data_IF_549550570523
#
_entry.id   IF_549550570523
#
_cell.length_a   1.000
_cell.length_b   1.000
_cell.length_c   1.000
_cell.angle_alpha   90.00
_cell.angle_beta   90.00
_cell.angle_gamma   90.00
#
_symmetry.space_group_name_H-M   'P 1'
#
loop_
_entity.id
_entity.type
_entity.pdbx_description
1 polymer ?
#
# COMPACT_ATOMS: atom_id res chain seq x y z
N UNK A 1 -21.70 -44.36 94.36
CA UNK A 1 -19.99 -44.78 95.23
C UNK A 1 -19.77 -43.46 95.16
N UNK A 2 -20.00 -42.27 95.79
CA UNK A 2 -19.39 -40.86 95.85
C UNK A 2 -17.71 -40.86 95.92
N UNK A 3 -17.01 -39.68 95.36
CA UNK A 3 -16.40 -39.09 95.68
C UNK A 3 -16.27 -37.68 95.09
N UNK A 4 -16.21 -36.84 95.46
CA UNK A 4 -16.16 -35.12 95.66
C UNK A 4 -14.43 -35.15 95.17
N UNK A 5 -14.42 -34.00 93.83
CA UNK A 5 -12.85 -33.35 94.34
C UNK A 5 -12.81 -31.89 93.57
N UNK A 6 -13.46 -31.12 94.21
CA UNK A 6 -13.13 -29.41 94.24
C UNK A 6 -11.53 -28.92 93.64
N UNK A 7 -11.65 -28.24 92.34
CA UNK A 7 -10.54 -27.63 92.26
C UNK A 7 -10.34 -26.81 91.11
N UNK A 8 -10.32 -25.36 91.94
CA UNK A 8 -10.49 -24.22 92.02
C UNK A 8 -8.97 -23.73 91.42
N UNK A 9 -8.94 -23.35 90.36
CA UNK A 9 -7.82 -22.24 90.07
C UNK A 9 -8.57 -21.40 89.06
N UNK A 10 -8.75 -20.04 89.37
CA UNK A 10 -7.59 -18.75 89.27
C UNK A 10 -7.23 -18.67 87.55
N UNK A 11 -7.86 -17.83 87.44
CA UNK A 11 -7.63 -17.23 85.78
C UNK A 11 -6.06 -16.13 85.80
N UNK A 12 -5.68 -16.35 84.89
CA UNK A 12 -4.44 -15.41 84.59
C UNK A 12 -5.29 -14.67 82.78
N UNK A 13 -5.98 -13.27 82.84
CA UNK A 13 -5.99 -12.71 81.75
C UNK A 13 -5.36 -12.59 80.63
N UNK A 14 -6.24 -13.81 79.63
CA UNK A 14 -5.31 -13.42 78.18
C UNK A 14 -6.19 -12.58 77.55
N UNK A 15 -5.47 -11.51 77.68
CA UNK A 15 -5.43 -10.17 76.70
C UNK A 15 -5.98 -10.35 75.67
N UNK A 16 -7.37 -10.56 75.34
CA UNK A 16 -8.25 -10.49 74.00
C UNK A 16 -7.58 -9.27 73.31
N UNK A 17 -6.38 -9.69 72.18
CA UNK A 17 -5.79 -8.48 71.43
C UNK A 17 -6.67 -8.80 70.19
N UNK A 18 -8.30 -8.10 70.35
CA UNK A 18 -9.41 -7.73 69.30
C UNK A 18 -8.29 -7.05 67.84
N UNK A 19 -8.15 -8.00 66.75
CA UNK A 19 -7.85 -8.18 65.67
C UNK A 19 -9.29 -6.83 64.82
N UNK A 20 -9.11 -5.96 64.68
CA UNK A 20 -9.70 -4.97 64.89
C UNK A 20 -9.33 -3.39 63.82
N UNK A 21 -8.38 -4.12 63.01
CA UNK A 21 -8.25 -3.12 61.86
C UNK A 21 -8.11 -3.81 60.66
N UNK A 22 -8.81 -4.15 60.22
CA UNK A 22 -9.14 -5.03 58.93
C UNK A 22 -10.78 -4.90 58.43
N UNK A 23 -11.15 -3.63 58.59
CA UNK A 23 -12.16 -3.62 57.55
C UNK A 23 -12.98 -2.10 56.78
N UNK A 24 -12.07 -1.29 56.84
CA UNK A 24 -12.01 0.12 55.73
C UNK A 24 -11.86 -0.28 54.51
N UNK A 25 -10.42 -0.76 54.27
CA UNK A 25 -9.84 -1.02 52.73
C UNK A 25 -10.62 -1.83 51.64
N UNK A 26 -11.40 -2.92 52.25
CA UNK A 26 -12.33 -3.77 51.37
C UNK A 26 -13.12 -2.84 50.21
N UNK A 27 -14.18 -2.00 50.55
CA UNK A 27 -14.79 -1.08 49.82
C UNK A 27 -14.32 0.02 48.72
N UNK A 28 -13.02 0.47 48.78
CA UNK A 28 -12.23 1.10 48.98
C UNK A 28 -11.17 0.46 47.27
N UNK A 29 -10.87 -0.90 47.75
CA UNK A 29 -10.07 -1.81 46.91
C UNK A 29 -11.25 -2.44 45.87
N UNK A 30 -12.71 -2.41 46.07
CA UNK A 30 -13.14 -3.29 45.51
C UNK A 30 -13.61 -1.60 44.07
N UNK A 31 -13.93 -1.05 44.78
CA UNK A 31 -14.03 0.53 43.84
C UNK A 31 -13.17 0.84 42.73
N UNK A 32 -11.91 1.10 43.32
CA UNK A 32 -10.97 1.27 42.17
C UNK A 32 -10.34 0.37 41.16
N UNK A 33 -11.07 -0.81 41.58
CA UNK A 33 -10.70 -2.16 40.53
C UNK A 33 -11.61 -2.57 39.71
N UNK A 34 -12.93 -2.03 40.16
CA UNK A 34 -14.42 -1.67 39.44
C UNK A 34 -13.90 -0.43 38.49
N UNK A 35 -13.64 0.41 38.76
CA UNK A 35 -12.95 2.23 37.78
C UNK A 35 -12.02 1.50 36.92
N UNK A 36 -11.22 0.78 37.23
CA UNK A 36 -10.08 0.35 36.52
C UNK A 36 -10.31 -0.62 35.60
N UNK A 37 -11.24 -1.39 36.19
CA UNK A 37 -11.87 -2.28 34.92
C UNK A 37 -12.22 -1.46 33.50
N UNK A 38 -13.40 -0.66 33.66
CA UNK A 38 -13.85 0.01 33.20
C UNK A 38 -13.49 0.86 31.92
N UNK A 39 -12.43 1.82 32.57
CA UNK A 39 -11.11 2.28 31.75
C UNK A 39 -10.82 1.24 31.04
N UNK A 40 -9.93 0.36 31.39
CA UNK A 40 -9.86 -0.39 30.90
C UNK A 40 -10.43 -1.07 28.82
N UNK A 41 -11.55 -1.39 29.67
CA UNK A 41 -12.93 -1.88 28.73
C UNK A 41 -12.77 -0.63 27.39
N UNK A 42 -12.54 0.66 28.18
CA UNK A 42 -13.42 1.37 27.52
C UNK A 42 -12.34 2.17 26.47
N UNK A 43 -10.89 2.20 26.86
CA UNK A 43 -9.44 2.50 26.01
C UNK A 43 -9.70 1.00 25.15
N UNK A 44 -10.16 0.01 25.31
CA UNK A 44 -9.84 -1.34 24.18
C UNK A 44 -10.72 -1.27 23.71
N UNK A 45 -11.93 -0.88 23.27
CA UNK A 45 -13.32 -0.61 23.25
C UNK A 45 -12.76 0.37 21.94
N UNK A 46 -11.82 1.88 22.26
CA UNK A 46 -11.80 2.91 21.46
C UNK A 46 -10.88 2.55 20.31
N UNK A 47 -9.69 1.32 20.77
CA UNK A 47 -8.88 1.02 20.25
C UNK A 47 -9.48 0.03 19.20
N UNK A 48 -10.41 -1.04 19.21
CA UNK A 48 -10.93 -1.75 18.50
C UNK A 48 -11.72 -1.09 17.15
N UNK A 49 -12.36 -0.04 17.75
CA UNK A 49 -13.79 0.92 17.09
C UNK A 49 -12.64 1.67 16.19
N UNK A 50 -11.46 2.44 16.27
CA UNK A 50 -10.51 2.58 14.99
C UNK A 50 -9.86 2.20 14.56
N UNK A 51 -9.88 0.29 14.79
CA UNK A 51 -9.17 -0.22 14.41
C UNK A 51 -10.38 -1.16 12.60
N UNK A 52 -11.53 -0.95 13.66
CA UNK A 52 -12.52 -0.97 12.81
C UNK A 52 -12.88 -0.28 11.38
N UNK A 53 -12.78 1.02 11.72
CA UNK A 53 -13.14 1.92 11.25
C UNK A 53 -11.97 2.18 10.00
N UNK A 54 -10.86 1.96 10.18
CA UNK A 54 -9.56 1.67 8.94
C UNK A 54 -9.82 0.69 8.58
N UNK A 55 -10.17 -0.69 8.85
CA UNK A 55 -10.72 -1.60 8.13
C UNK A 55 -11.82 -1.59 6.76
N UNK A 56 -12.73 -0.95 7.21
CA UNK A 56 -13.83 -0.49 6.96
C UNK A 56 -13.76 0.29 5.55
N UNK A 57 -12.83 1.93 5.81
CA UNK A 57 -12.50 2.53 4.84
C UNK A 57 -11.69 1.48 3.89
N UNK A 58 -11.04 0.83 4.23
CA UNK A 58 -9.87 -0.25 3.19
C UNK A 58 -10.82 -1.09 2.34
N UNK A 59 -12.20 -1.91 3.01
CA UNK A 59 -12.85 -2.73 2.58
C UNK A 59 -13.60 -1.67 1.30
N UNK A 60 -13.95 -0.63 1.78
CA UNK A 60 -14.66 0.08 0.85
C UNK A 60 -13.28 1.06 -0.39
N UNK A 61 -12.61 1.00 -0.21
CA UNK A 61 -11.37 1.30 -1.55
C UNK A 61 -11.11 0.15 -2.53
N UNK A 62 -11.18 -1.13 -1.57
CA UNK A 62 -11.29 -2.35 -2.24
C UNK A 62 -12.02 -2.91 -3.15
N UNK A 63 -13.74 -2.87 -2.78
CA UNK A 63 -14.79 -2.79 -3.26
C UNK A 63 -14.83 -1.67 -4.56
N UNK A 64 -13.92 -0.76 -4.50
CA UNK A 64 -14.46 0.17 -5.29
C UNK A 64 -13.38 0.09 -6.27
N UNK A 65 -12.03 -0.57 -6.17
CA UNK A 65 -11.45 -0.69 -6.94
C UNK A 65 -11.75 -2.09 -7.82
N UNK A 66 -12.66 -2.93 -7.22
CA UNK A 66 -12.98 -4.34 -7.96
C UNK A 66 -14.03 -3.55 -9.23
N UNK A 67 -14.91 -2.73 -8.54
CA UNK A 67 -15.95 -2.36 -9.70
C UNK A 67 -15.26 -1.73 -10.89
N UNK A 68 -14.34 -0.90 -10.46
CA UNK A 68 -13.43 0.45 -11.85
C UNK A 68 -12.62 -1.23 -12.41
N UNK A 69 -11.86 -2.61 -11.69
CA UNK A 69 -11.41 -3.31 -12.76
C UNK A 69 -12.34 -4.09 -13.28
N UNK A 70 -13.26 -4.39 -12.87
CA UNK A 70 -14.25 -4.82 -14.01
C UNK A 70 -14.42 -3.61 -15.20
N UNK A 71 -15.25 -2.37 -14.94
CA UNK A 71 -16.06 -2.24 -15.72
C UNK A 71 -15.52 -0.51 -15.95
N UNK A 72 -14.36 -0.34 -15.62
CA UNK A 72 -14.07 1.27 -15.70
C UNK A 72 -13.08 1.07 -17.12
N UNK A 73 -13.56 1.99 -18.37
CA UNK A 73 -13.13 2.29 -19.72
C UNK A 73 -11.52 2.91 -19.84
N UNK A 74 -12.01 3.72 -18.87
CA UNK A 74 -11.08 5.41 -19.05
C UNK A 74 -11.99 6.37 -19.31
N UNK A 75 -11.71 7.53 -19.26
CA UNK A 75 -12.63 8.90 -20.01
C UNK A 75 -11.91 9.33 -20.86
N UNK A 76 -13.41 10.05 -22.12
CA UNK A 76 -13.01 10.83 -23.17
C UNK A 76 -12.11 11.85 -23.12
N UNK A 77 -12.73 12.79 -22.05
CA UNK A 77 -12.18 14.17 -21.70
C UNK A 77 -11.62 14.21 -20.05
N UNK A 78 -10.94 15.61 -19.55
CA UNK A 78 -10.77 16.32 -20.74
C UNK A 78 -9.52 16.00 -21.72
N UNK A 79 -9.83 16.36 -23.13
CA UNK A 79 -8.63 16.63 -23.91
C UNK A 79 -7.73 17.39 -24.44
N UNK A 80 -8.40 19.22 -23.53
CA UNK A 80 -7.54 20.04 -23.61
C UNK A 80 -6.66 20.04 -22.56
N UNK A 81 -5.47 21.13 -22.59
CA UNK A 81 -4.56 21.17 -21.49
C UNK A 81 -3.36 20.41 -21.05
N UNK A 82 -4.05 18.88 -21.53
CA UNK A 82 -2.64 18.24 -21.55
C UNK A 82 -1.16 18.20 -21.97
N UNK A 83 -0.44 17.36 -21.36
CA UNK A 83 0.60 17.78 -21.93
C UNK A 83 1.48 16.79 -23.58
N UNK A 84 0.10 16.16 -24.10
CA UNK A 84 0.20 15.49 -25.51
C UNK A 84 -1.30 15.85 -25.86
N UNK A 85 -1.11 15.80 -27.54
CA UNK A 85 -2.05 15.33 -28.22
C UNK A 85 -2.58 13.55 -28.23
N UNK A 86 -4.11 13.53 -27.91
CA UNK A 86 -4.74 12.82 -27.74
C UNK A 86 -5.54 12.23 -28.77
N UNK A 87 -5.10 10.80 -29.61
CA UNK A 87 -5.82 10.32 -30.74
C UNK A 87 -7.13 9.99 -30.32
N UNK A 88 -8.23 10.09 -31.29
CA UNK A 88 -9.41 10.02 -31.50
C UNK A 88 -10.01 8.65 -30.71
N UNK A 89 -9.36 7.72 -30.39
CA UNK A 89 -9.41 6.54 -29.88
C UNK A 89 -8.81 6.31 -28.31
N UNK A 90 -8.11 7.12 -27.85
CA UNK A 90 -7.53 7.74 -26.80
C UNK A 90 -7.85 7.96 -26.14
N UNK A 91 -8.27 7.51 -24.88
CA UNK A 91 -8.97 7.74 -23.74
C UNK A 91 -8.23 7.75 -22.02
N UNK A 92 -8.73 8.32 -21.15
CA UNK A 92 -7.85 8.91 -20.04
C UNK A 92 -8.13 8.35 -18.95
N UNK A 93 -6.75 7.51 -18.33
CA UNK A 93 -7.49 6.70 -17.10
C UNK A 93 -7.04 7.14 -16.07
N UNK A 94 -6.43 8.19 -15.65
CA UNK A 94 -5.48 9.16 -15.12
C UNK A 94 -4.98 10.31 -15.22
N UNK A 95 -5.46 11.69 -15.03
CA UNK A 95 -4.17 12.52 -15.27
C UNK A 95 -3.67 13.06 -13.77
N UNK A 96 -2.35 13.89 -13.33
CA UNK A 96 -1.71 13.76 -12.34
C UNK A 96 -0.83 15.25 -12.53
N UNK A 97 -1.85 16.11 -11.63
CA UNK A 97 -0.75 17.31 -12.24
C UNK A 97 0.05 17.98 -11.57
N UNK A 98 0.81 17.25 -10.73
CA UNK A 98 2.20 17.01 -9.55
C UNK A 98 2.60 15.87 -9.84
N UNK A 99 3.31 15.44 -10.58
CA UNK A 99 4.13 14.52 -10.84
C UNK A 99 5.51 15.05 -11.05
N UNK A 100 6.57 14.22 -10.26
CA UNK A 100 8.36 14.26 -10.53
C UNK A 100 8.34 13.44 -11.81
N UNK A 101 9.06 13.91 -13.02
CA UNK A 101 9.84 12.70 -13.48
C UNK A 101 11.60 12.44 -12.85
N UNK A 102 11.59 11.30 -12.71
CA UNK A 102 12.67 10.67 -11.89
C UNK A 102 13.18 9.44 -13.10
N UNK A 103 14.79 9.40 -12.88
CA UNK A 103 15.37 8.74 -13.61
C UNK A 103 16.66 7.80 -12.53
N UNK A 104 16.74 6.50 -13.00
CA UNK A 104 17.84 5.77 -12.53
C UNK A 104 19.11 6.49 -13.42
N UNK A 105 20.41 6.94 -12.15
CA UNK A 105 21.32 6.89 -12.74
C UNK A 105 22.30 5.89 -13.13
N UNK A 106 21.98 4.80 -12.75
CA UNK A 106 22.92 3.45 -13.34
C UNK A 106 21.92 2.28 -13.90
N UNK A 107 22.10 1.70 -14.59
CA UNK A 107 21.50 -0.08 -15.39
C UNK A 107 21.40 -0.64 -14.35
N UNK A 108 21.79 -1.00 -13.05
CA UNK A 108 22.06 -1.76 -12.00
C UNK A 108 21.67 -1.00 -10.75
N UNK A 109 20.97 -0.45 -10.14
CA UNK A 109 20.00 0.10 -9.09
C UNK A 109 19.74 -1.36 -8.21
N UNK A 110 20.30 -1.47 -7.28
CA UNK A 110 19.48 -2.39 -6.38
C UNK A 110 18.42 -2.08 -5.72
N UNK A 111 17.35 -2.78 -5.60
CA UNK A 111 16.21 -2.19 -5.19
C UNK A 111 15.30 -1.92 -6.10
N UNK A 112 15.64 -2.22 -7.31
CA UNK A 112 14.24 -1.42 -7.87
C UNK A 112 13.04 -2.49 -8.07
N UNK A 113 11.64 -1.91 -8.06
CA UNK A 113 11.11 -2.72 -8.09
C UNK A 113 11.11 -3.22 -9.31
N UNK A 114 10.71 -4.72 -9.25
CA UNK A 114 10.47 -5.67 -10.64
C UNK A 114 9.03 -5.44 -11.25
N UNK A 115 8.88 -5.39 -12.63
CA UNK A 115 8.12 -5.04 -13.57
C UNK A 115 6.71 -6.02 -13.85
N UNK A 116 5.84 -5.81 -13.20
CA UNK A 116 4.88 -6.41 -12.94
C UNK A 116 3.23 -6.05 -13.21
N UNK A 117 2.19 -7.01 -12.90
CA UNK A 117 0.65 -6.50 -12.50
C UNK A 117 0.81 -6.20 -11.13
N UNK A 118 1.58 -6.86 -9.93
CA UNK A 118 1.37 -7.15 -8.83
C UNK A 118 1.55 -5.39 -8.13
N UNK A 119 0.98 -5.49 -7.37
CA UNK A 119 1.39 -4.60 -6.57
C UNK A 119 0.56 -2.86 -6.60
N UNK A 120 -0.35 -2.96 -7.74
CA UNK A 120 -1.05 -2.32 -8.23
C UNK A 120 -1.85 -1.50 -6.81
N UNK A 121 -2.44 -2.65 -6.31
CA UNK A 121 -3.65 -2.03 -5.29
C UNK A 121 -3.35 -2.10 -3.49
N UNK A 122 -2.05 -2.19 -3.57
CA UNK A 122 -0.92 -1.94 -2.40
C UNK A 122 -0.77 -0.33 -2.11
N UNK A 123 -1.51 0.29 -1.09
CA UNK A 123 -1.27 0.90 -0.76
C UNK A 123 0.98 1.02 0.03
N UNK A 124 1.87 2.24 -0.39
CA UNK A 124 3.32 1.70 0.09
C UNK A 124 2.58 1.81 1.79
N UNK A 125 3.41 0.72 2.54
CA UNK A 125 3.74 0.49 3.82
C UNK A 125 4.80 1.32 4.30
N UNK A 126 4.11 2.17 4.86
CA UNK A 126 4.82 3.66 5.61
C UNK A 126 5.72 4.72 4.42
N UNK A 127 5.25 5.57 3.48
CA UNK A 127 6.44 6.39 3.13
C UNK A 127 7.16 6.49 3.64
N UNK A 128 8.79 6.33 3.18
CA UNK A 128 9.89 6.89 3.50
C UNK A 128 9.93 8.18 2.07
N UNK A 129 10.10 9.24 2.46
CA UNK A 129 9.89 10.03 1.35
C UNK A 129 11.48 9.96 0.76
N UNK A 130 11.99 9.68 1.17
CA UNK A 130 13.76 9.46 0.50
C UNK A 130 13.63 8.29 -0.71
N UNK A 131 14.02 8.83 -1.80
CA UNK A 131 14.15 8.10 -3.17
C UNK A 131 15.17 7.14 -3.14
N UNK A 132 15.16 6.22 -3.81
CA UNK A 132 16.25 4.75 -3.35
C UNK A 132 17.11 5.82 -4.20
N UNK A 133 17.81 4.89 -3.55
CA UNK A 133 19.74 5.56 -4.02
C UNK A 133 20.04 5.32 -5.32
N UNK A 134 20.65 6.10 -6.11
CA UNK A 134 20.55 5.86 -7.77
C UNK A 134 19.05 6.00 -8.26
N UNK A 135 18.57 6.60 -7.96
CA UNK A 135 16.94 7.60 -8.49
C UNK A 135 17.36 9.08 -8.20
N UNK A 136 17.42 10.09 -9.09
CA UNK A 136 16.69 11.29 -8.85
C UNK A 136 15.81 11.86 -9.81
N UNK A 137 14.87 13.00 -9.20
CA UNK A 137 14.03 13.93 -10.01
C UNK A 137 14.73 14.81 -10.86
N UNK A 138 14.41 14.85 -12.00
CA UNK A 138 14.86 15.45 -13.10
C UNK A 138 14.22 16.45 -13.23
N UNK A 139 12.62 16.45 -13.38
CA UNK A 139 11.50 17.77 -13.97
C UNK A 139 10.04 17.39 -13.04
N UNK A 140 9.29 18.42 -12.82
CA UNK A 140 8.39 18.54 -11.86
C UNK A 140 7.48 18.79 -13.27
N UNK A 141 6.05 18.57 -13.42
CA UNK A 141 5.26 18.49 -14.47
C UNK A 141 3.89 17.93 -14.17
N UNK A 142 3.08 17.72 -15.05
CA UNK A 142 1.90 16.83 -15.85
C UNK A 142 2.08 15.33 -16.03
N UNK A 143 1.61 14.34 -15.62
CA UNK A 143 1.76 12.86 -16.07
C UNK A 143 -0.07 12.68 -16.06
N UNK A 144 0.00 12.14 -17.38
CA UNK A 144 -1.63 11.35 -18.07
C UNK A 144 -0.85 10.36 -18.35
N UNK A 145 -2.21 8.85 -17.70
CA UNK A 145 -2.41 8.15 -18.01
C UNK A 145 -3.34 7.20 -19.15
N UNK A 146 -3.08 6.70 -20.24
CA UNK A 146 -4.28 6.26 -21.06
C UNK A 146 -4.19 5.23 -21.34
N UNK A 147 -5.08 4.72 -22.27
CA UNK A 147 -4.76 3.50 -23.11
C UNK A 147 -4.31 2.81 -23.55
N UNK A 148 -3.29 3.82 -23.84
CA UNK A 148 -2.56 4.02 -24.98
C UNK A 148 -0.80 4.06 -24.64
N UNK A 149 -0.58 4.84 -23.82
CA UNK A 149 0.51 5.56 -23.52
C UNK A 149 0.83 5.96 -21.68
N UNK A 150 1.88 6.13 -20.89
CA UNK A 150 2.32 7.02 -20.04
C UNK A 150 2.77 8.21 -20.97
N UNK A 151 2.47 10.05 -20.87
CA UNK A 151 2.48 10.52 -20.99
C UNK A 151 3.13 11.85 -19.68
N UNK A 152 3.96 12.41 -19.79
CA UNK A 152 4.83 13.52 -19.07
C UNK A 152 5.29 14.58 -19.88
N UNK A 153 4.69 15.87 -18.87
CA UNK A 153 5.06 16.95 -19.49
C UNK A 153 5.32 17.63 -18.18
N UNK A 154 6.77 18.36 -18.11
CA UNK A 154 7.28 19.53 -17.37
C UNK A 154 7.85 20.47 -18.12
N UNK A 155 8.09 21.26 -16.89
CA UNK A 155 9.26 22.76 -17.42
C UNK A 155 10.41 22.57 -18.51
N UNK A 156 11.27 21.76 -18.58
CA UNK A 156 12.31 21.13 -18.99
C UNK A 156 11.77 20.10 -19.86
N UNK A 157 11.27 18.87 -19.50
CA UNK A 157 11.20 17.93 -20.17
C UNK A 157 10.25 17.18 -20.56
N UNK A 158 9.99 16.48 -22.15
CA UNK A 158 9.16 15.57 -22.03
C UNK A 158 8.90 14.14 -22.45
N UNK A 159 8.33 13.26 -21.84
CA UNK A 159 8.36 11.61 -22.30
C UNK A 159 7.05 11.26 -22.48
N UNK A 160 7.13 10.17 -23.22
CA UNK A 160 6.31 9.24 -23.44
C UNK A 160 6.46 7.54 -23.31
N UNK A 161 5.70 7.24 -22.62
CA UNK A 161 5.96 5.26 -22.64
C UNK A 161 4.70 4.60 -23.50
N UNK A 162 4.71 4.22 -24.71
CA UNK A 162 3.69 3.21 -25.30
C UNK A 162 3.64 2.07 -24.32
N UNK A 163 2.75 1.22 -24.62
CA UNK A 163 2.74 0.15 -23.58
C UNK A 163 3.13 -1.21 -24.35
N UNK A 164 3.00 -1.35 -25.84
CA UNK A 164 4.34 -1.78 -26.90
C UNK A 164 5.34 -2.22 -26.55
N UNK A 165 5.93 -0.99 -26.25
CA UNK A 165 7.63 -1.12 -25.61
C UNK A 165 7.77 -1.03 -24.65
N UNK A 166 6.91 -1.23 -23.40
CA UNK A 166 7.18 -1.51 -22.17
C UNK A 166 7.20 -2.93 -21.55
N UNK A 167 8.02 -3.15 -20.53
CA UNK A 167 7.68 -4.66 -20.24
C UNK A 167 6.98 -4.80 -19.01
N UNK A 168 6.46 -3.21 -18.73
CA UNK A 168 5.50 -3.30 -17.32
C UNK A 168 5.91 -1.97 -16.59
N UNK A 169 4.73 -1.52 -15.67
CA UNK A 169 5.17 -0.68 -14.66
C UNK A 169 5.52 -1.67 -13.38
N UNK A 170 6.64 -0.91 -12.74
CA UNK A 170 7.25 -1.25 -11.51
C UNK A 170 7.43 -0.43 -10.71
N UNK A 171 6.24 -0.98 -9.69
CA UNK A 171 5.89 0.15 -8.45
C UNK A 171 6.38 -0.78 -7.23
N UNK A 172 7.54 0.53 -6.58
CA UNK A 172 8.21 0.30 -5.91
C UNK A 172 7.00 0.50 -4.29
N UNK A 173 7.33 -0.63 -3.26
CA UNK A 173 6.73 -1.40 -2.17
C UNK A 173 6.61 -0.15 -1.04
N UNK A 174 7.40 0.52 -0.94
CA UNK A 174 7.55 1.93 0.43
C UNK A 174 7.62 3.33 -0.28
N UNK A 175 7.39 3.28 -1.61
CA UNK A 175 8.17 5.42 -2.13
C UNK A 175 6.54 5.41 -3.35
N UNK A 176 6.06 6.15 -3.38
CA UNK A 176 5.42 6.60 -4.19
C UNK A 176 6.00 6.60 -5.28
N UNK A 177 6.81 5.66 -5.83
CA UNK A 177 7.58 5.82 -6.96
C UNK A 177 7.32 4.85 -8.08
N UNK A 178 6.96 4.83 -9.67
CA UNK A 178 6.71 3.58 -10.69
C UNK A 178 7.61 4.21 -11.35
N UNK A 179 8.35 2.95 -11.93
CA UNK A 179 9.63 2.68 -12.84
C UNK A 179 9.08 2.21 -14.25
N UNK A 180 9.14 2.63 -15.07
CA UNK A 180 8.62 2.26 -16.19
C UNK A 180 9.51 1.89 -17.48
N UNK A 181 9.61 0.50 -17.64
CA UNK A 181 10.81 -0.33 -18.04
C UNK A 181 10.50 -0.70 -19.49
N UNK A 182 11.26 0.12 -20.37
CA UNK A 182 11.03 -0.49 -21.66
C UNK A 182 11.74 -1.33 -22.13
N UNK A 183 11.74 -1.89 -23.41
CA UNK A 183 12.12 -3.28 -24.04
C UNK A 183 13.61 -3.00 -24.59
N UNK A 184 14.03 -1.60 -25.09
CA UNK A 184 14.89 -1.04 -25.73
C UNK A 184 15.95 -1.00 -25.06
N UNK A 185 15.82 -1.43 -23.76
CA UNK A 185 17.06 -1.12 -22.79
C UNK A 185 17.49 0.24 -22.58
N UNK A 186 16.73 1.09 -23.17
CA UNK A 186 17.28 2.72 -22.71
C UNK A 186 17.28 3.03 -21.32
N UNK A 187 17.26 4.10 -21.05
CA UNK A 187 17.66 4.71 -19.55
C UNK A 187 16.29 4.75 -18.95
N UNK A 188 16.23 3.97 -17.77
CA UNK A 188 15.41 3.83 -16.85
C UNK A 188 14.65 4.77 -16.55
N UNK A 189 13.42 4.92 -16.66
CA UNK A 189 12.90 6.27 -16.50
C UNK A 189 11.39 6.05 -15.60
N UNK A 190 10.88 6.92 -14.66
CA UNK A 190 9.48 7.04 -14.52
C UNK A 190 9.02 7.93 -13.65
N UNK A 191 7.87 7.68 -12.50
CA UNK A 191 7.16 8.60 -12.36
C UNK A 191 7.48 8.88 -10.94
N UNK A 192 7.17 9.59 -9.80
CA UNK A 192 7.37 10.03 -8.65
C UNK A 192 6.14 10.12 -8.29
N UNK A 193 5.18 10.50 -7.11
CA UNK A 193 3.95 10.76 -7.15
C UNK A 193 3.28 11.32 -6.14
N UNK A 194 2.71 12.04 -5.76
CA UNK A 194 2.34 12.47 -4.57
C UNK A 194 1.82 11.34 -3.51
N UNK A 195 2.01 11.35 -1.99
CA UNK A 195 1.66 10.20 -1.71
C UNK A 195 -0.16 9.81 -1.26
N UNK A 196 -0.39 10.64 -1.72
CA UNK A 196 -2.09 10.49 -1.19
C UNK A 196 -2.89 10.47 -3.19
N UNK A 197 -2.00 10.70 -4.14
CA UNK A 197 -2.32 9.72 -5.11
C UNK A 197 -1.80 8.21 -5.55
N UNK A 198 -0.87 7.79 -4.87
CA UNK A 198 0.40 7.08 -4.97
C UNK A 198 -0.86 5.56 -5.23
N UNK A 199 -1.44 5.12 -4.53
CA UNK A 199 -2.18 3.68 -4.70
C UNK A 199 -3.00 3.96 -6.06
N UNK A 200 -4.19 5.36 -6.33
CA UNK A 200 -4.97 5.59 -7.25
C UNK A 200 -3.57 5.25 -8.74
N UNK A 201 -2.47 5.98 -8.74
CA UNK A 201 -1.93 6.15 -9.95
C UNK A 201 -1.55 4.55 -10.69
N UNK A 202 -0.86 3.83 -9.23
CA UNK A 202 -0.58 2.57 -9.70
C UNK A 202 -1.42 1.49 -10.44
N UNK A 203 -2.89 2.06 -9.46
CA UNK A 203 -4.32 1.09 -9.58
C UNK A 203 -4.40 1.23 -11.55
N UNK A 204 -4.39 2.69 -11.42
CA UNK A 204 -4.65 3.13 -12.96
C UNK A 204 -3.69 2.72 -14.11
N UNK A 205 -2.54 3.07 -13.21
CA UNK A 205 -1.34 2.16 -14.83
C UNK A 205 -1.94 1.32 -15.24
N UNK A 206 -1.45 0.51 -14.27
CA UNK A 206 -1.38 -1.28 -14.08
C UNK A 206 -3.02 -1.72 -14.93
N UNK A 207 -3.82 -1.02 -14.75
CA UNK A 207 -5.17 -1.46 -15.25
C UNK A 207 -5.21 -0.70 -16.73
N UNK A 208 -4.62 0.09 -16.86
CA UNK A 208 -4.20 0.74 -18.65
C UNK A 208 -3.26 -0.54 -19.24
N UNK A 209 -2.77 -0.62 -18.65
CA UNK A 209 -1.31 -1.58 -19.13
C UNK A 209 -1.81 -2.83 -19.71
N UNK A 210 -2.57 -3.26 -18.44
CA UNK A 210 -3.16 -4.44 -18.46
C UNK A 210 -4.68 -4.43 -19.69
N UNK A 211 -5.12 -3.49 -19.60
CA UNK A 211 -6.29 -3.36 -20.56
C UNK A 211 -5.13 -3.49 -22.06
N UNK A 212 -4.32 -2.55 -22.36
CA UNK A 212 -3.68 -2.36 -23.97
C UNK A 212 -3.01 -3.92 -23.97
N UNK A 213 -2.56 -4.89 -22.97
CA UNK A 213 -2.42 -5.90 -23.19
C UNK A 213 -2.72 -7.36 -23.43
N UNK A 214 -3.91 -6.96 -23.07
CA UNK A 214 -5.04 -7.82 -22.64
C UNK A 214 -5.34 -8.65 -21.78
N UNK A 215 -4.08 -8.35 -20.21
CA UNK A 215 -4.36 -8.77 -19.20
C UNK A 215 -5.35 -8.45 -18.05
N UNK A 216 -6.80 -7.48 -18.28
CA UNK A 216 -7.18 -6.71 -17.85
C UNK A 216 -8.19 -8.28 -16.25
N UNK A 217 -8.28 -9.15 -16.60
CA UNK A 217 -8.79 -10.54 -16.14
C UNK A 217 -7.96 -10.25 -14.76
N UNK A 218 -6.58 -10.23 -15.19
CA UNK A 218 -5.67 -10.54 -14.10
C UNK A 218 -5.18 -9.31 -12.68
N UNK A 219 -5.62 -8.06 -13.22
CA UNK A 219 -6.15 -7.14 -12.41
C UNK A 219 -7.38 -7.53 -11.34
N UNK A 220 -8.47 -7.45 -11.74
CA UNK A 220 -9.55 -7.92 -10.83
C UNK A 220 -9.21 -8.93 -10.66
N UNK A 221 -8.66 -10.65 -10.75
CA UNK A 221 -8.46 -11.60 -9.93
C UNK A 221 -7.49 -11.15 -8.45
N UNK A 222 -6.65 -10.18 -8.92
CA UNK A 222 -5.98 -9.94 -7.81
C UNK A 222 -6.43 -8.91 -7.00
N UNK A 223 -7.52 -8.02 -7.22
CA UNK A 223 -8.38 -7.48 -6.59
C UNK A 223 -9.32 -7.99 -5.28
N UNK A 224 -9.43 -9.10 -6.22
CA UNK A 224 -10.71 -9.89 -5.41
C UNK A 224 -9.89 -10.65 -4.54
N UNK A 225 -8.75 -10.99 -4.68
CA UNK A 225 -7.80 -12.10 -3.44
C UNK A 225 -7.39 -10.87 -2.36
N UNK A 226 -7.06 -9.73 -2.80
CA UNK A 226 -6.75 -8.74 -2.25
C UNK A 226 -8.24 -8.60 -0.86
N UNK A 227 -9.54 -8.51 -1.49
CA UNK A 227 -10.77 -8.39 -1.01
C UNK A 227 -11.37 -9.48 0.34
N UNK A 228 -10.55 -10.61 -0.55
CA UNK A 228 -10.94 -11.80 -0.03
C UNK A 228 -9.76 -12.26 1.63
N UNK A 229 -8.46 -11.70 1.23
CA UNK A 229 -7.80 -11.44 2.46
C UNK A 229 -8.05 -10.38 3.23
N UNK A 230 -8.82 -8.81 3.09
CA UNK A 230 -8.88 -8.64 3.72
C UNK A 230 -9.82 -8.63 4.66
N UNK A 231 -10.77 -9.40 4.00
CA UNK A 231 -12.25 -9.87 4.78
C UNK A 231 -11.57 -10.76 6.21
N UNK A 232 -10.81 -11.96 5.87
CA UNK A 232 -10.15 -12.76 6.35
C UNK A 232 -9.48 -12.04 7.66
N UNK A 233 -9.12 -10.74 7.61
CA UNK A 233 -8.02 -10.07 8.56
C UNK A 233 -9.27 -8.44 9.46
N UNK A 234 -10.47 -8.90 9.46
CA UNK A 234 -11.71 -8.44 10.14
C UNK A 234 -10.85 -8.68 11.38
N UNK A 235 -10.82 -7.16 12.10
CA UNK A 235 -10.96 -6.93 13.12
C UNK A 235 -11.68 -7.85 14.54
N UNK A 236 -11.04 -8.57 15.70
CA UNK A 236 -11.77 -9.24 16.65
C UNK A 236 -12.35 -8.42 18.04
N UNK A 237 -13.35 -8.19 18.41
CA UNK A 237 -13.40 -7.56 19.38
C UNK A 237 -12.84 -8.20 20.73
N UNK A 238 -12.51 -7.18 21.68
CA UNK A 238 -11.25 -7.50 22.61
C UNK A 238 -11.56 -8.37 23.78
N UNK A 239 -11.68 -9.19 24.35
CA UNK A 239 -12.37 -9.82 25.75
C UNK A 239 -12.74 -8.69 27.11
N UNK A 240 -13.83 -8.62 27.44
CA UNK A 240 -13.96 -7.45 28.33
C UNK A 240 -13.27 -8.11 29.39
N UNK A 241 -12.45 -7.25 30.66
CA UNK A 241 -11.57 -7.13 31.41
C UNK A 241 -12.66 -6.89 32.85
N UNK A 242 -12.54 -7.78 33.58
CA UNK A 242 -13.52 -7.80 34.86
C UNK A 242 -12.72 -7.43 35.91
N UNK A 243 -13.14 -6.48 36.88
CA UNK A 243 -12.50 -6.30 38.04
C UNK A 243 -11.23 -7.07 38.89
N UNK A 244 -11.59 -8.20 38.75
CA UNK A 244 -10.54 -9.27 39.28
C UNK A 244 -8.92 -9.32 38.88
N UNK A 245 -8.78 -8.76 37.08
CA UNK A 245 -7.48 -8.34 36.43
C UNK A 245 -6.92 -7.36 36.67
N UNK A 246 -7.47 -6.81 37.95
CA UNK A 246 -7.27 -5.30 38.12
C UNK A 246 -5.35 -5.52 38.77
N UNK A 247 -4.74 -4.82 38.65
CA UNK A 247 -3.45 -4.94 38.72
C UNK A 247 -3.07 -4.45 40.24
N UNK A 248 -1.95 -5.23 40.39
CA UNK A 248 -2.03 -4.86 42.47
C UNK A 248 -1.64 -3.63 42.28
N UNK A 249 -0.65 -3.18 41.66
CA UNK A 249 0.19 -2.04 41.60
C UNK A 249 -0.16 -0.56 41.32
N UNK A 250 -1.34 -0.61 39.97
CA UNK A 250 -1.95 0.81 39.89
C UNK A 250 -2.59 1.21 40.97
N UNK A 251 -2.44 1.10 42.04
CA UNK A 251 -3.22 1.71 43.41
C UNK A 251 -2.32 2.81 43.81
N UNK A 252 -1.39 3.30 42.80
CA UNK A 252 -0.50 4.76 43.49
C UNK A 252 -0.99 6.20 42.35
N UNK A 253 -1.84 6.30 41.96
CA UNK A 253 -1.75 7.73 41.91
C UNK A 253 -1.80 9.09 43.63
N UNK A 254 -0.63 8.95 43.91
CA UNK A 254 0.22 9.53 44.86
C UNK A 254 -1.50 10.39 45.70
N UNK A 255 -1.26 10.13 46.99
CA UNK A 255 -1.68 11.14 48.41
C UNK A 255 -0.40 12.38 48.54
N UNK A 256 -0.37 12.38 47.60
CA UNK A 256 1.15 13.53 47.16
C UNK A 256 0.69 14.81 46.27
N UNK A 257 -0.46 15.38 47.44
CA UNK A 257 -0.45 16.92 47.57
C UNK A 257 0.40 17.17 47.20
N UNK A 258 1.36 17.91 46.40
CA UNK A 258 2.41 18.75 46.95
C UNK A 258 1.93 20.07 47.22
N UNK A 259 2.37 20.76 48.59
CA UNK A 259 2.45 21.54 48.84
C UNK A 259 3.21 22.59 48.25
N UNK A 260 2.72 23.11 47.10
CA UNK A 260 3.46 24.14 46.11
C UNK A 260 3.58 25.35 47.39
N UNK A 261 4.06 25.47 48.51
CA UNK A 261 4.65 26.95 48.94
C UNK A 261 5.64 27.81 48.15
N UNK A 262 5.36 28.60 47.95
CA UNK A 262 5.97 29.93 46.88
C UNK A 262 6.83 30.52 48.02
N UNK A 263 8.06 30.22 47.74
CA UNK A 263 9.35 31.87 48.20
C UNK A 263 10.26 31.24 47.45
N UNK A 264 10.32 32.43 46.89
CA UNK A 264 11.68 32.80 46.22
C UNK A 264 11.46 34.49 45.70
N UNK A 265 11.20 35.15 46.24
CA UNK A 265 11.31 36.63 46.19
C UNK A 265 12.99 37.08 46.25
N UNK A 266 13.28 38.15 45.41
CA UNK A 266 14.44 38.41 45.07
C UNK A 266 15.51 37.85 44.29
N UNK A 267 16.50 38.65 43.41
CA UNK A 267 16.17 39.51 42.71
C UNK A 267 17.00 40.02 41.79
N UNK A 268 16.90 40.42 40.11
CA UNK A 268 17.45 40.82 39.58
C UNK A 268 16.97 42.60 38.73
N UNK A 269 17.49 42.97 39.77
CA UNK A 269 17.32 44.58 38.94
C UNK A 269 17.51 45.05 37.74
N UNK A 270 16.65 45.68 37.50
CA UNK A 270 16.80 46.88 36.20
C UNK A 270 18.00 46.79 35.25
N UNK A 271 17.94 46.86 34.08
CA UNK A 271 17.95 47.93 33.81
C UNK A 271 18.05 47.80 31.53
N UNK A 272 17.09 49.01 31.43
CA UNK A 272 16.91 49.21 30.44
C UNK A 272 17.00 48.60 28.79
N UNK A 273 15.53 49.17 28.61
CA UNK A 273 15.07 48.64 27.13
C UNK A 273 16.20 50.00 25.98
N UNK A 274 16.23 48.98 25.12
CA UNK A 274 17.48 50.10 23.78
C UNK A 274 17.25 49.25 22.61
N UNK A 275 16.46 49.75 21.70
CA UNK A 275 15.89 50.21 20.31
C UNK A 275 17.31 49.94 19.32
N UNK A 276 17.31 49.13 18.44
CA UNK A 276 17.75 49.82 16.69
C UNK A 276 18.24 48.65 16.55
N UNK A 277 17.05 48.06 15.26
CA UNK A 277 17.46 48.15 13.69
C UNK A 277 18.95 47.47 13.18
N UNK A 278 18.28 47.07 11.93
CA UNK A 278 18.82 47.07 10.47
C UNK A 278 20.64 46.86 10.47
N UNK A 279 20.60 45.65 9.51
CA UNK A 279 21.28 45.97 8.23
C UNK A 279 22.85 44.82 8.16
N UNK A 280 23.09 44.47 6.82
CA UNK A 280 23.46 43.20 6.45
C UNK A 280 25.20 43.39 5.87
N UNK A 281 26.22 42.49 6.18
CA UNK A 281 27.15 42.38 5.38
C UNK A 281 27.51 41.05 5.83
N UNK A 282 27.33 39.70 4.81
CA UNK A 282 28.47 38.70 4.46
C UNK A 282 29.65 39.73 3.82
N UNK A 283 30.45 38.77 3.48
CA UNK A 283 30.68 37.19 3.22
C UNK A 283 32.17 37.13 3.81
N UNK A 284 32.85 36.17 4.44
CA UNK A 284 34.26 35.44 3.90
C UNK A 284 34.11 33.88 4.71
N UNK A 285 34.58 33.09 3.58
CA UNK A 285 34.95 31.62 3.73
C UNK A 285 36.72 31.87 4.55
N UNK A 286 36.65 30.93 5.55
CA UNK A 286 37.64 30.03 5.75
C UNK A 286 37.16 28.69 5.90
N UNK A 287 37.99 27.82 5.14
CA UNK A 287 38.08 26.09 5.60
C UNK A 287 39.52 26.03 6.46
N UNK A 288 38.62 24.88 7.22
CA UNK A 288 39.66 24.34 8.68
C UNK A 288 39.22 22.59 8.31
N UNK A 289 40.04 21.89 8.05
CA UNK A 289 40.36 20.39 7.94
C UNK A 289 40.27 19.95 9.19
N UNK A 290 39.30 18.73 9.78
CA UNK A 290 39.88 17.59 10.52
C UNK A 290 40.11 17.87 12.01
N UNK A 291 38.83 16.71 12.36
CA UNK A 291 39.34 15.88 13.20
C UNK A 291 38.00 15.11 13.34
N UNK A 292 37.65 14.01 13.18
CA UNK A 292 36.84 12.72 13.40
C UNK A 292 37.74 12.31 15.46
N UNK A 293 36.48 11.66 16.59
CA UNK A 293 36.84 10.72 16.71
C UNK A 293 35.30 10.04 16.29
N UNK A 294 35.76 8.94 15.91
CA UNK A 294 34.84 7.68 15.79
C UNK A 294 34.23 7.10 17.41
N UNK A 295 33.20 7.11 17.75
CA UNK A 295 32.34 6.05 18.65
C UNK A 295 31.63 5.43 18.11
N UNK A 296 32.31 3.99 18.27
CA UNK A 296 31.99 2.45 18.38
C UNK A 296 30.33 1.93 18.80
N UNK A 297 29.64 1.40 18.30
CA UNK A 297 28.37 1.62 19.42
C UNK A 297 27.70 0.46 18.37
N UNK A 298 27.90 -0.41 18.18
CA UNK A 298 26.90 -1.68 17.65
C UNK A 298 25.57 -2.37 18.59
N UNK A 299 24.25 -2.01 17.88
CA UNK A 299 23.70 -3.41 19.02
C UNK A 299 23.55 -4.29 18.31
N UNK A 300 23.40 -5.98 18.93
CA UNK A 300 23.45 -6.91 19.24
C UNK A 300 21.76 -6.95 18.93
N UNK A 301 21.50 -8.39 17.90
CA UNK A 301 20.46 -8.93 17.80
C UNK A 301 19.56 -9.61 19.36
N UNK A 302 18.77 -9.16 19.88
CA UNK A 302 18.06 -10.39 21.19
C UNK A 302 17.53 -11.08 20.08
N UNK A 303 18.11 -12.45 20.35
CA UNK A 303 17.69 -13.91 20.14
C UNK A 303 16.11 -13.75 20.80
N UNK A 304 14.72 -13.82 20.26
CA UNK A 304 13.88 -14.55 20.66
C UNK A 304 13.74 -16.33 20.76
N UNK A 305 14.14 -17.02 21.64
CA UNK A 305 13.98 -18.23 21.69
C UNK A 305 12.50 -18.77 21.65
N UNK A 306 11.87 -19.46 20.40
CA UNK A 306 10.85 -20.11 20.59
C UNK A 306 10.79 -21.64 21.70
N UNK A 307 9.72 -21.76 22.36
CA UNK A 307 9.66 -22.75 23.04
C UNK A 307 9.28 -24.45 22.09
N UNK A 308 9.60 -25.46 22.23
CA UNK A 308 9.68 -26.46 21.81
C UNK A 308 7.81 -27.35 22.27
N UNK A 309 7.46 -27.99 21.62
CA UNK A 309 5.94 -28.17 21.39
C UNK A 309 6.58 -29.65 21.92
N UNK A 310 6.27 -30.50 22.35
CA UNK A 310 6.78 -32.22 22.80
C UNK A 310 5.55 -32.94 21.80
N UNK A 311 5.96 -33.79 20.95
CA UNK A 311 5.42 -34.97 19.92
C UNK A 311 5.78 -36.70 20.39
N UNK A 312 4.90 -36.90 20.76
CA UNK A 312 5.23 -38.64 21.23
C UNK A 312 4.62 -39.70 20.21
N UNK A 313 5.52 -40.77 19.79
CA UNK A 313 4.99 -41.45 18.40
C UNK A 313 4.02 -42.61 18.56
N UNK A 314 3.74 -43.08 17.38
CA UNK A 314 3.47 -44.58 17.33
C UNK A 314 2.87 -44.67 15.39
N UNK A 315 4.22 -45.33 14.96
CA UNK A 315 4.21 -46.49 14.18
C UNK A 315 3.37 -46.84 13.00
N UNK A 316 3.54 -47.17 11.57
CA UNK A 316 4.89 -48.23 11.50
C UNK A 316 4.50 -48.71 9.96
N UNK A 317 5.20 -49.15 8.94
CA UNK A 317 4.50 -49.80 7.97
C UNK A 317 5.94 -49.36 6.57
N UNK A 318 6.77 -50.65 6.99
CA UNK A 318 7.13 -51.39 5.62
C UNK A 318 7.98 -50.88 4.09
N UNK A 319 8.98 -50.87 4.19
CA UNK A 319 10.09 -51.45 2.96
C UNK A 319 9.61 -51.31 1.72
N UNK A 320 10.23 -50.28 0.76
CA UNK A 320 11.20 -51.49 -0.25
C UNK A 320 12.44 -50.55 -0.83
N UNK A 321 13.55 -51.11 -0.78
CA UNK A 321 14.86 -51.25 -0.94
C UNK A 321 15.11 -50.58 -2.46
N UNK A 322 15.77 -49.95 -3.56
CA UNK A 322 16.77 -49.76 -4.18
C UNK A 322 18.22 -49.49 -3.74
N UNK A 323 19.17 -49.66 -4.30
CA UNK A 323 20.58 -49.87 -3.82
C UNK A 323 21.28 -49.53 -5.17
N UNK A 324 22.28 -48.64 -4.84
CA UNK A 324 23.05 -47.43 -6.00
C UNK A 324 24.15 -46.86 -5.35
N UNK A 325 25.43 -47.87 -5.42
CA UNK A 325 26.60 -47.31 -4.88
C UNK A 325 27.43 -46.16 -5.59
N UNK A 326 28.73 -45.16 -5.25
CA UNK A 326 29.06 -44.28 -6.19
C UNK A 326 30.36 -44.18 -6.16
N UNK A 327 31.03 -44.13 -6.74
CA UNK A 327 32.72 -43.31 -7.15
C UNK A 327 32.93 -43.38 -8.61
N UNK A 328 34.47 -42.80 -8.89
CA UNK A 328 34.87 -41.59 -8.48
C UNK A 328 35.68 -40.67 -9.37
N UNK A 329 35.96 -39.35 -9.11
CA UNK A 329 36.52 -38.59 -9.65
C UNK A 329 37.46 -38.98 -10.95
N UNK A 330 38.22 -38.01 -11.93
CA UNK A 330 39.62 -38.04 -12.42
C UNK A 330 39.51 -36.66 -12.75
N UNK A 331 40.75 -36.36 -12.46
CA UNK A 331 41.21 -35.09 -12.47
C UNK A 331 43.01 -35.10 -13.66
N UNK A 332 42.88 -33.54 -14.56
CA UNK A 332 43.62 -33.24 -15.58
C UNK A 332 43.48 -32.99 -16.81
N UNK A 333 44.08 -32.00 -17.28
CA UNK A 333 45.26 -30.89 -17.03
C UNK A 333 45.57 -29.91 -18.16
N UNK A 334 46.16 -29.33 -17.56
CA UNK A 334 46.41 -28.11 -18.29
C UNK A 334 47.10 -27.88 -19.68
N UNK A 335 47.13 -27.46 -20.75
CA UNK A 335 47.77 -26.88 -22.02
C UNK A 335 47.51 -25.97 -23.16
N UNK A 336 48.78 -25.55 -23.12
CA UNK A 336 48.80 -23.72 -23.90
C UNK A 336 48.56 -23.64 -25.32
N UNK A 337 48.46 -22.65 -25.80
CA UNK A 337 48.33 -22.08 -27.25
C UNK A 337 48.01 -22.28 -28.92
N UNK A 338 46.89 -21.75 -29.42
CA UNK A 338 47.52 -20.99 -30.37
C UNK A 338 46.48 -20.05 -30.84
N UNK A 339 46.65 -18.77 -30.92
CA UNK A 339 45.84 -18.26 -31.67
C UNK A 339 45.87 -18.24 -33.51
N UNK A 340 44.99 -18.63 -34.02
CA UNK A 340 44.53 -18.36 -35.99
C UNK A 340 43.07 -17.79 -36.23
N UNK A 341 43.31 -16.79 -36.35
CA UNK A 341 42.33 -16.18 -37.55
C UNK A 341 41.06 -17.12 -38.07
N UNK A 342 39.48 -17.29 -38.18
CA UNK A 342 39.22 -17.52 -39.31
C UNK A 342 39.07 -16.44 -40.29
N UNK A 343 39.40 -17.53 -42.01
CA UNK A 343 38.75 -17.12 -43.21
C UNK A 343 37.46 -17.39 -43.35
N UNK A 344 36.49 -16.78 -43.92
CA UNK A 344 35.19 -17.59 -44.23
C UNK A 344 34.81 -18.65 -44.91
N UNK A 345 34.10 -19.73 -44.96
CA UNK A 345 34.17 -20.99 -45.37
C UNK A 345 33.06 -20.65 -46.94
N UNK A 346 33.65 -21.64 -48.33
CA UNK A 346 33.01 -21.63 -49.56
C UNK A 346 31.39 -22.34 -49.46
N UNK A 347 30.83 -21.37 -50.12
CA UNK A 347 29.51 -22.25 -50.89
C UNK A 347 29.60 -23.68 -51.13
N UNK A 348 28.68 -24.53 -50.24
CA UNK A 348 28.13 -25.96 -51.00
C UNK A 348 27.16 -25.98 -51.62
N UNK A 349 27.12 -27.07 -52.27
CA UNK A 349 25.95 -26.81 -53.27
C UNK A 349 25.80 -28.45 -52.41
N UNK A 350 23.96 -28.09 -52.22
CA UNK A 350 22.88 -29.22 -51.33
C UNK A 350 22.58 -29.79 -53.05
N UNK A 351 22.44 -31.41 -52.64
CA UNK A 351 21.54 -31.92 -53.83
C UNK A 351 20.11 -31.87 -54.00
N UNK A 352 19.73 -31.89 -54.97
CA UNK A 352 18.13 -32.02 -55.07
C UNK A 352 17.25 -33.56 -54.92
N UNK A 353 16.20 -33.67 -54.27
CA UNK A 353 15.70 -34.45 -53.65
C UNK A 353 14.19 -34.85 -55.04
N UNK A 354 14.28 -36.16 -54.74
CA UNK A 354 13.14 -36.47 -55.94
C UNK A 354 11.49 -36.27 -55.55
N UNK A 355 10.82 -36.15 -56.82
CA UNK A 355 9.55 -35.71 -57.01
C UNK A 355 8.65 -36.90 -55.95
N UNK A 356 8.14 -36.10 -54.94
CA UNK A 356 6.91 -36.82 -54.22
C UNK A 356 5.08 -36.85 -54.90
N UNK A 357 4.92 -38.20 -55.33
CA UNK A 357 3.66 -37.91 -55.78
C UNK A 357 2.35 -37.16 -55.19
N UNK A 358 1.33 -36.35 -56.15
CA UNK A 358 0.82 -35.50 -55.42
C UNK A 358 -0.89 -36.43 -55.10
N UNK A 359 -1.16 -35.77 -54.26
CA UNK A 359 -2.62 -36.08 -53.16
C UNK A 359 -3.96 -36.17 -54.15
N UNK A 360 -4.38 -37.13 -53.35
CA UNK A 360 -5.88 -37.11 -54.87
C UNK A 360 -6.85 -35.59 -53.88
N UNK A 361 -7.94 -35.25 -54.51
CA UNK A 361 -8.69 -34.61 -54.50
C UNK A 361 -9.89 -34.65 -53.18
N UNK A 362 -10.19 -34.19 -52.54
CA UNK A 362 -10.91 -33.86 -51.24
C UNK A 362 -12.44 -33.73 -51.89
N UNK A 363 -13.52 -34.40 -51.33
CA UNK A 363 -14.53 -34.03 -51.84
C UNK A 363 -15.19 -32.47 -51.19
N UNK A 364 -16.42 -32.14 -52.00
CA UNK A 364 -16.53 -30.39 -51.63
C UNK A 364 -17.96 -30.61 -50.24
N UNK A 365 -17.00 -29.64 -49.77
CA UNK A 365 -17.74 -29.27 -47.95
C UNK A 365 -19.33 -28.53 -48.73
N UNK A 366 -20.77 -29.25 -48.19
CA UNK A 366 -21.69 -28.44 -48.28
C UNK A 366 -21.76 -27.04 -47.71
N UNK A 367 -22.18 -25.99 -48.53
CA UNK A 367 -22.28 -24.81 -47.56
C UNK A 367 -23.53 -24.55 -47.27
N UNK A 368 -23.35 -24.08 -45.78
CA UNK A 368 -24.91 -24.08 -44.90
C UNK A 368 -25.76 -22.76 -45.71
N UNK A 369 -26.89 -23.02 -45.63
CA UNK A 369 -28.08 -22.20 -46.05
C UNK A 369 -27.74 -20.61 -45.56
N UNK A 370 -28.33 -19.54 -46.44
CA UNK A 370 -28.05 -18.39 -45.75
C UNK A 370 -29.32 -17.82 -44.47
N UNK A 371 -29.08 -17.64 -43.67
CA UNK A 371 -29.83 -16.92 -42.67
C UNK A 371 -30.50 -15.59 -43.18
N UNK A 372 -31.80 -15.81 -43.10
CA UNK A 372 -32.69 -14.60 -43.64
C UNK A 372 -32.66 -13.57 -42.50
N UNK A 373 -32.33 -12.59 -43.38
CA UNK A 373 -32.34 -11.01 -42.39
C UNK A 373 -33.69 -10.40 -42.25
N UNK A 374 -33.86 -10.04 -41.04
CA UNK A 374 -35.09 -9.74 -40.94
C UNK A 374 -35.42 -7.96 -41.34
N UNK A 375 -36.66 -7.93 -41.37
CA UNK A 375 -37.35 -6.58 -42.33
C UNK A 375 -36.95 -6.01 -41.37
N UNK A 376 -37.02 -4.26 -42.50
CA UNK A 376 -37.05 -3.18 -41.60
C UNK A 376 -38.28 -3.15 -41.05
N UNK A 377 -38.71 -2.76 -39.95
CA UNK A 377 -39.87 -1.78 -39.08
C UNK A 377 -39.63 -0.58 -39.40
N UNK A 378 -40.98 -0.08 -39.63
CA UNK A 378 -41.58 1.34 -39.99
C UNK A 378 -41.38 2.47 -39.15
N UNK A 379 -40.54 3.18 -39.06
CA UNK A 379 -40.83 4.43 -38.33
C UNK A 379 -42.15 5.22 -38.09
N UNK A 380 -42.52 5.23 -36.82
CA UNK A 380 -43.30 6.61 -36.51
C UNK A 380 -43.56 7.56 -36.97
N UNK A 381 -44.54 8.47 -37.17
CA UNK A 381 -44.08 9.92 -37.72
C UNK A 381 -43.74 10.97 -36.74
N UNK A 382 -43.40 11.76 -37.12
CA UNK A 382 -43.22 13.24 -36.18
C UNK A 382 -43.66 13.39 -35.69
N UNK A 383 -43.50 13.82 -34.15
CA UNK A 383 -44.23 15.34 -33.27
C UNK A 383 -43.82 16.22 -33.36
N UNK A 384 -44.40 17.23 -33.45
CA UNK A 384 -44.10 18.70 -33.44
C UNK A 384 -43.12 19.71 -32.67
N UNK A 385 -42.33 20.47 -33.55
CA UNK A 385 -41.45 20.88 -32.37
C UNK A 385 -41.42 22.06 -31.69
N UNK A 386 -40.91 21.75 -31.00
CA UNK A 386 -41.05 22.90 -29.21
C UNK A 386 -40.17 23.98 -29.98
N UNK A 387 -40.80 25.28 -28.99
CA UNK A 387 -40.02 26.63 -29.72
C UNK A 387 -38.45 27.03 -28.92
N UNK A 388 -38.06 27.54 -29.22
CA UNK A 388 -36.34 27.69 -29.04
C UNK A 388 -36.33 28.08 -26.89
N UNK A 389 -35.51 27.41 -26.62
CA UNK A 389 -35.54 28.06 -25.02
C UNK A 389 -33.66 28.08 -25.40
N UNK A 390 -34.32 30.40 -24.61
CA UNK A 390 -32.86 31.00 -24.24
C UNK A 390 -31.37 29.86 -24.05
N UNK A 391 -30.35 30.83 -24.58
CA UNK A 391 -28.97 30.70 -24.23
C UNK A 391 -28.39 30.00 -22.50
N UNK A 392 -27.77 29.25 -22.35
CA UNK A 392 -26.99 29.15 -21.44
C UNK A 392 -26.02 30.21 -20.96
N UNK A 393 -25.71 30.42 -19.68
CA UNK A 393 -24.45 31.38 -19.10
C UNK A 393 -23.27 30.57 -19.41
N UNK A 394 -22.55 31.73 -20.03
CA UNK A 394 -21.04 31.32 -20.00
C UNK A 394 -20.56 30.90 -18.89
N UNK A 395 -19.69 29.59 -19.40
CA UNK A 395 -18.72 28.53 -18.75
C UNK A 395 -17.35 28.72 -18.13
N UNK A 396 -17.20 29.13 -17.36
CA UNK A 396 -15.85 29.64 -16.12
C UNK A 396 -15.02 27.99 -16.83
N UNK A 397 -13.57 28.39 -17.54
CA UNK A 397 -12.57 27.53 -17.44
C UNK A 397 -12.10 26.98 -16.84
N UNK A 398 -12.13 27.37 -15.25
CA UNK A 398 -11.58 26.91 -14.05
C UNK A 398 -12.40 25.34 -13.58
N UNK A 399 -13.26 24.92 -13.85
CA UNK A 399 -14.22 24.02 -13.40
C UNK A 399 -14.29 22.61 -13.61
N UNK A 400 -13.29 22.43 -15.04
CA UNK A 400 -13.54 21.59 -16.34
C UNK A 400 -12.46 20.64 -15.55
N UNK A 401 -11.42 20.60 -14.76
CA UNK A 401 -10.44 19.70 -14.03
C UNK A 401 -10.86 18.80 -12.91
N UNK A 402 -12.47 19.71 -12.68
CA UNK A 402 -12.77 18.92 -11.30
C UNK A 402 -13.40 17.10 -11.69
N UNK A 403 -14.23 17.36 -12.49
CA UNK A 403 -15.01 16.16 -13.60
C UNK A 403 -14.28 15.19 -13.38
N UNK A 404 -12.88 15.10 -13.43
CA UNK A 404 -12.00 13.71 -13.88
C UNK A 404 -10.94 14.06 -12.69
N UNK A 405 -10.39 14.72 -11.84
CA UNK A 405 -9.82 14.61 -10.75
C UNK A 405 -10.29 14.21 -9.56
N UNK A 406 -12.38 14.42 -9.20
CA UNK A 406 -12.62 14.71 -8.01
C UNK A 406 -13.09 12.92 -7.61
N UNK A 407 -12.68 11.88 -7.13
CA UNK A 407 -13.25 10.67 -6.63
C UNK A 407 -14.74 10.94 -6.29
N UNK A 408 -15.87 10.34 -7.37
CA UNK A 408 -17.13 10.33 -6.97
C UNK A 408 -17.24 9.66 -5.59
N UNK A 409 -17.63 11.24 -4.90
CA UNK A 409 -18.16 11.62 -3.65
C UNK A 409 -19.48 10.42 -4.04
N UNK A 410 -19.94 9.32 -3.68
CA UNK A 410 -20.87 8.78 -3.54
C UNK A 410 -21.80 9.00 -2.82
N UNK A 411 -22.85 9.39 -2.41
CA UNK A 411 -23.66 9.79 -1.41
C UNK A 411 -23.68 7.99 -0.30
N UNK A 412 -22.87 8.47 0.71
CA UNK A 412 -23.18 7.39 2.21
C UNK A 412 -24.90 7.21 1.88
N UNK A 413 -25.47 6.06 1.48
CA UNK A 413 -26.89 5.92 1.23
C UNK A 413 -27.70 6.55 3.17
N UNK A 414 -28.50 7.16 3.58
CA UNK A 414 -29.67 7.48 2.85
C UNK A 414 -30.16 8.33 4.02
N UNK A 415 -31.88 9.29 4.07
CA UNK A 415 -32.86 8.78 2.78
C UNK A 415 -33.66 9.79 1.89
N UNK A 416 -34.38 10.03 1.10
CA UNK A 416 -35.42 10.53 0.72
C UNK A 416 -35.89 11.66 1.45
N UNK A 417 -36.02 12.52 0.67
CA UNK A 417 -36.74 13.56 0.69
C UNK A 417 -36.85 15.08 -0.37
N UNK A 418 -37.71 14.94 -1.26
CA UNK A 418 -38.00 15.79 -2.10
C UNK A 418 -38.27 17.13 -1.35
N UNK A 419 -37.97 18.24 -1.72
CA UNK A 419 -38.25 19.56 -0.89
C UNK A 419 -39.76 20.13 -2.10
N UNK A 420 -40.97 20.19 -1.52
CA UNK A 420 -42.19 20.60 -2.43
C UNK A 420 -41.79 21.97 -2.48
N UNK A 421 -42.30 22.50 -3.97
CA UNK A 421 -42.49 24.06 -3.65
C UNK A 421 -43.95 24.22 -3.09
N UNK A 422 -43.74 25.44 -2.31
CA UNK A 422 -44.81 26.05 -1.54
C UNK A 422 -44.66 27.59 -2.02
N UNK A 423 -46.33 28.48 -1.93
CA UNK A 423 -46.74 28.87 -2.86
C UNK A 423 -46.06 30.46 -3.45
#
# INVERSE_FOLDING_TARGET
MRVLSTGRAVVPDVTATSPATIRDSAPAESRWRTTWSERENDRRRRAYDAETAAWLRRHDQLVRLQIEAASFLGCTQPRTGLPVDLADDEVVYRVLPTAELVEAEARHVTGLPTPGLAGAATGPDRTDRALPRGVRSVDTGMAVVTNHRVAFGGREQRREWTYPDLVGPAHHPHAPLTLLHRTDGGRLAGLLVPDTAAVNFRFYLTLAFATATGCRAAVAAQVDDLLDAHRQARPVPPPLVVPAHAPLVARRPDRRVATVTALATLAFGTLTAGAVDAGPTGPTYRAQVGSSPAVDAAPRPLELTAPPIPGEPAGGGTAASVTGEPAPRATGGAGRHRSTRPTPPASRRIPVPPAIAAPTPAPPTIAPPPTTAPAPTTAPPAAPSAPPTTAPPSADPGNLLTLCLDPLELPLLDPLLCPTPSP
#
